data_IF_056088754167
#
_entry.id   IF_056088754167
#
_cell.length_a   1.000
_cell.length_b   1.000
_cell.length_c   1.000
_cell.angle_alpha   90.00
_cell.angle_beta   90.00
_cell.angle_gamma   90.00
#
_symmetry.space_group_name_H-M   'P 1'
#
loop_
_entity.id
_entity.type
_entity.pdbx_description
1 polymer ?
#
# COMPACT_ATOMS: atom_id res chain seq x y z
N UNK A 1 13.55 -49.03 -32.15
CA UNK A 1 13.96 -47.94 -31.25
C UNK A 1 13.58 -46.66 -31.88
N UNK A 2 12.58 -46.48 -30.75
CA UNK A 2 12.17 -44.79 -31.42
C UNK A 2 13.02 -44.12 -30.57
N UNK A 3 13.47 -43.02 -30.53
CA UNK A 3 14.29 -42.03 -29.39
C UNK A 3 13.41 -41.02 -28.91
N UNK A 4 12.99 -40.80 -27.78
CA UNK A 4 12.51 -39.80 -26.64
C UNK A 4 12.87 -38.45 -27.13
N UNK A 5 12.40 -37.73 -27.94
CA UNK A 5 12.16 -36.30 -27.73
C UNK A 5 12.84 -36.02 -26.37
N UNK A 6 13.38 -35.66 -25.71
CA UNK A 6 13.63 -34.98 -24.42
C UNK A 6 13.27 -33.68 -24.68
N UNK A 7 11.99 -32.99 -24.74
CA UNK A 7 11.46 -31.60 -24.95
C UNK A 7 12.29 -30.59 -23.93
N UNK A 8 12.79 -29.70 -24.79
CA UNK A 8 13.61 -28.71 -23.75
C UNK A 8 12.13 -28.08 -23.37
N UNK A 9 12.86 -27.75 -21.75
CA UNK A 9 12.13 -26.73 -21.21
C UNK A 9 11.52 -25.93 -21.69
N UNK A 10 10.39 -25.63 -21.77
CA UNK A 10 9.71 -24.22 -22.64
C UNK A 10 10.26 -22.85 -22.01
N UNK A 11 10.93 -21.98 -22.46
CA UNK A 11 11.57 -20.79 -21.77
C UNK A 11 10.39 -20.14 -21.63
N UNK A 12 9.31 -19.94 -20.73
CA UNK A 12 8.64 -18.86 -20.69
C UNK A 12 8.79 -17.41 -20.68
N UNK A 13 8.33 -16.55 -22.18
CA UNK A 13 8.80 -15.11 -21.88
C UNK A 13 7.36 -14.31 -22.18
N UNK A 14 7.39 -13.37 -21.48
CA UNK A 14 6.21 -12.87 -21.34
C UNK A 14 5.95 -10.94 -20.64
N UNK A 15 5.01 -10.63 -21.03
CA UNK A 15 5.37 -8.88 -20.62
C UNK A 15 4.27 -8.50 -20.94
N UNK A 16 3.82 -7.07 -20.20
CA UNK A 16 2.44 -6.35 -20.03
C UNK A 16 2.89 -4.80 -19.79
N UNK A 17 2.01 -4.33 -20.64
CA UNK A 17 2.27 -2.55 -19.95
C UNK A 17 1.44 -2.08 -19.52
N UNK A 18 1.96 -1.38 -17.91
CA UNK A 18 0.86 -0.82 -16.91
C UNK A 18 1.35 1.11 -17.34
N UNK A 19 0.63 1.10 -16.96
CA UNK A 19 0.27 2.87 -16.32
C UNK A 19 -0.05 3.12 -14.90
N UNK A 20 0.87 4.19 -14.51
CA UNK A 20 0.30 5.09 -13.00
C UNK A 20 0.46 6.92 -13.38
N UNK A 21 -0.51 7.58 -13.07
CA UNK A 21 -0.86 8.78 -13.06
C UNK A 21 -0.76 8.89 -11.83
N UNK A 22 0.12 10.21 -11.21
CA UNK A 22 -0.11 10.44 -10.14
C UNK A 22 -0.37 12.28 -9.85
N UNK A 23 -0.85 12.85 -9.25
CA UNK A 23 -0.91 14.45 -8.74
C UNK A 23 -0.99 14.69 -7.27
N UNK A 24 0.49 15.68 -6.33
CA UNK A 24 0.04 15.64 -5.36
C UNK A 24 0.29 17.22 -5.36
N UNK A 25 -0.16 17.66 -3.79
CA UNK A 25 0.33 18.83 -3.42
C UNK A 25 0.63 18.66 -2.12
N UNK A 26 1.69 19.88 -1.54
CA UNK A 26 2.10 19.93 -0.32
C UNK A 26 2.08 21.03 0.04
N UNK A 27 0.99 22.02 0.21
CA UNK A 27 0.96 23.30 0.94
C UNK A 27 1.92 23.85 2.41
N UNK A 28 2.13 24.71 2.89
CA UNK A 28 2.66 25.17 3.84
C UNK A 28 1.79 26.74 4.28
N UNK A 29 1.23 26.11 5.15
CA UNK A 29 0.26 27.13 6.05
C UNK A 29 1.21 27.93 7.44
N UNK A 30 0.94 29.14 7.79
CA UNK A 30 1.29 29.72 8.89
C UNK A 30 2.36 30.71 8.10
N UNK A 31 3.38 31.42 8.90
CA UNK A 31 4.68 32.11 9.23
C UNK A 31 5.62 32.01 10.12
N UNK A 32 6.84 31.73 9.67
CA UNK A 32 7.72 31.82 10.46
C UNK A 32 8.33 30.41 11.40
N UNK A 33 8.39 30.25 12.64
CA UNK A 33 8.57 29.59 13.49
C UNK A 33 6.91 28.58 13.65
N UNK A 34 6.47 29.22 13.30
CA UNK A 34 5.04 28.55 12.94
C UNK A 34 4.13 27.71 11.18
N UNK A 35 4.96 27.57 10.94
CA UNK A 35 4.82 26.74 10.00
C UNK A 35 4.49 25.52 9.87
N UNK A 36 3.54 25.24 9.27
CA UNK A 36 2.99 23.59 8.87
C UNK A 36 3.35 23.56 7.80
N UNK A 37 3.27 22.12 7.39
CA UNK A 37 3.07 21.65 6.04
C UNK A 37 2.16 20.09 6.20
N UNK A 38 1.54 20.16 4.94
CA UNK A 38 0.91 18.19 5.04
C UNK A 38 0.40 18.14 3.63
N UNK A 39 0.04 17.28 3.29
CA UNK A 39 0.15 17.15 1.49
C UNK A 39 -1.67 16.26 1.09
N UNK A 40 -1.92 16.31 0.36
CA UNK A 40 -2.81 15.33 -0.05
C UNK A 40 -2.13 14.91 -1.67
N UNK A 41 -2.73 13.56 -2.43
CA UNK A 41 -2.45 13.54 -3.43
C UNK A 41 -3.89 12.25 -4.19
N UNK A 42 -3.63 12.26 -5.49
CA UNK A 42 -4.39 11.80 -6.19
C UNK A 42 -3.32 10.48 -7.25
N UNK A 43 -3.60 8.82 -7.27
CA UNK A 43 -2.71 8.02 -7.34
C UNK A 43 -3.66 7.33 -8.51
N UNK A 44 -3.98 6.75 -9.51
CA UNK A 44 -4.86 5.97 -10.30
C UNK A 44 -4.04 5.17 -11.44
N UNK A 45 -4.39 4.24 -12.35
CA UNK A 45 -3.88 3.47 -13.65
C UNK A 45 -4.53 4.13 -14.88
N UNK A 46 -5.66 4.93 -15.06
CA UNK A 46 -5.83 6.43 -15.95
C UNK A 46 -6.15 7.87 -15.27
N UNK A 47 -5.80 8.17 -16.33
CA UNK A 47 -5.38 9.58 -15.68
C UNK A 47 -7.19 9.98 -15.61
N UNK A 48 -7.85 9.75 -15.85
CA UNK A 48 -9.62 10.04 -15.97
C UNK A 48 -9.83 9.84 -14.89
N UNK A 49 -9.38 8.95 -14.30
CA UNK A 49 -9.59 8.39 -12.87
C UNK A 49 -8.90 9.03 -11.32
N UNK A 50 -8.35 10.13 -11.56
CA UNK A 50 -7.64 11.10 -11.03
C UNK A 50 -8.83 12.35 -10.28
N UNK A 51 -8.79 12.24 -8.93
CA UNK A 51 -9.31 13.41 -8.79
C UNK A 51 -8.97 14.91 -9.35
N UNK A 52 -9.75 15.68 -8.88
CA UNK A 52 -9.33 17.15 -9.83
C UNK A 52 -8.34 17.76 -9.01
N UNK A 53 -7.64 18.89 -10.05
CA UNK A 53 -6.26 19.55 -9.34
C UNK A 53 -6.74 20.24 -8.04
N UNK A 54 -8.04 20.83 -8.24
CA UNK A 54 -9.09 21.80 -7.05
C UNK A 54 -9.04 21.28 -6.13
N UNK A 55 -9.62 20.07 -5.89
CA UNK A 55 -10.40 18.97 -5.17
C UNK A 55 -8.53 18.43 -3.86
N UNK A 56 -8.04 18.40 -4.82
CA UNK A 56 -6.65 17.75 -4.24
C UNK A 56 -6.00 18.90 -3.32
N UNK A 57 -5.68 20.55 -4.49
CA UNK A 57 -5.44 21.30 -3.84
C UNK A 57 -6.03 22.34 -2.48
N UNK A 58 -7.77 22.29 -2.54
CA UNK A 58 -8.51 22.19 -1.66
C UNK A 58 -8.10 21.49 -0.12
N UNK A 59 -8.06 20.08 -0.59
CA UNK A 59 -7.78 19.24 0.94
C UNK A 59 -6.65 19.44 1.47
N UNK A 60 -5.76 19.52 0.78
CA UNK A 60 -4.43 19.61 0.99
C UNK A 60 -4.29 21.11 1.82
N UNK A 61 -4.84 22.17 1.26
CA UNK A 61 -4.52 23.35 1.99
C UNK A 61 -5.34 23.28 3.49
N UNK A 62 -6.33 22.54 3.45
CA UNK A 62 -7.12 22.35 4.97
C UNK A 62 -6.58 21.73 5.68
N UNK A 63 -6.03 20.52 5.37
CA UNK A 63 -4.90 19.62 6.23
C UNK A 63 -3.50 20.31 6.68
N UNK A 64 -3.11 21.26 6.08
CA UNK A 64 -1.93 21.98 6.49
C UNK A 64 -2.70 23.38 7.46
N UNK A 65 -3.62 23.91 7.03
CA UNK A 65 -4.52 24.90 8.02
C UNK A 65 -4.82 23.83 9.57
N UNK A 66 -5.88 22.68 9.32
CA UNK A 66 -5.74 22.02 10.48
C UNK A 66 -4.66 21.68 11.32
N UNK A 67 -3.17 22.03 10.77
CA UNK A 67 -1.84 21.77 11.63
C UNK A 67 -1.86 23.01 12.62
N UNK A 68 -2.01 24.24 12.17
CA UNK A 68 -1.44 25.23 13.33
C UNK A 68 -2.23 25.21 14.52
N UNK A 69 -1.15 25.63 15.37
CA UNK A 69 -1.68 25.86 16.75
C UNK A 69 -1.63 24.72 17.48
N UNK A 70 -0.48 23.35 17.11
CA UNK A 70 -0.58 22.20 17.92
C UNK A 70 -0.01 22.77 18.99
N UNK A 71 -0.79 21.57 19.93
CA UNK A 71 -0.46 21.49 21.26
C UNK A 71 0.07 20.39 21.72
N UNK A 72 1.01 20.53 22.72
CA UNK A 72 1.36 19.13 23.39
C UNK A 72 0.14 18.70 24.48
N UNK A 73 -0.15 17.75 24.45
CA UNK A 73 -1.14 16.86 25.65
C UNK A 73 -0.57 16.00 26.21
N UNK A 74 -0.72 15.90 27.37
CA UNK A 74 -0.51 14.75 28.35
C UNK A 74 -0.56 12.87 27.91
N UNK A 75 0.34 12.43 28.23
CA UNK A 75 0.16 10.98 27.81
C UNK A 75 -0.93 10.34 28.59
N UNK A 76 -1.92 9.95 27.74
CA UNK A 76 -3.23 9.05 27.67
C UNK A 76 -3.40 7.76 27.12
N UNK A 77 -4.51 6.89 27.75
CA UNK A 77 -4.83 6.13 27.04
C UNK A 77 -6.28 6.40 26.55
N UNK A 78 -6.59 6.15 25.12
CA UNK A 78 -7.72 6.80 24.49
C UNK A 78 -8.32 5.60 23.03
N UNK A 79 -8.86 5.31 22.70
CA UNK A 79 -9.64 5.21 21.33
C UNK A 79 -8.68 6.29 20.19
N UNK A 80 -8.29 5.43 19.35
CA UNK A 80 -8.13 6.03 18.33
C UNK A 80 -8.12 5.59 16.69
N UNK A 81 -8.41 6.90 15.92
CA UNK A 81 -9.03 6.78 14.71
C UNK A 81 -8.31 7.28 13.90
N UNK A 82 -7.32 6.07 13.14
CA UNK A 82 -6.36 6.24 11.66
C UNK A 82 -7.01 6.60 10.83
N UNK A 83 -6.78 7.96 10.01
CA UNK A 83 -6.84 7.90 8.71
C UNK A 83 -6.57 6.83 7.69
N UNK A 84 -7.48 6.35 6.75
CA UNK A 84 -6.94 5.78 5.81
C UNK A 84 -5.61 5.61 5.18
N UNK A 85 -5.29 6.62 4.52
CA UNK A 85 -3.90 6.95 4.08
C UNK A 85 -2.78 6.25 5.48
N UNK A 86 -3.55 6.64 6.57
CA UNK A 86 -2.30 5.66 7.95
C UNK A 86 -2.59 4.92 7.93
N UNK A 87 -3.77 4.23 8.40
CA UNK A 87 -4.35 2.75 8.09
C UNK A 87 -3.26 1.97 7.23
N UNK A 88 -3.53 2.04 6.19
CA UNK A 88 -2.63 1.58 4.90
C UNK A 88 -1.29 1.24 5.78
N UNK A 89 -0.70 2.06 6.55
CA UNK A 89 0.60 1.65 6.88
C UNK A 89 0.64 0.37 7.85
N UNK A 90 -0.08 0.65 8.83
CA UNK A 90 -0.47 -0.44 9.77
C UNK A 90 -0.70 -1.46 9.00
N UNK A 91 -1.26 -2.12 8.00
CA UNK A 91 -1.87 -3.38 6.84
C UNK A 91 0.20 -3.76 6.42
N UNK A 92 0.27 -2.68 5.74
CA UNK A 92 1.59 -2.60 5.23
C UNK A 92 3.00 -3.30 6.32
N UNK A 93 2.60 -3.36 7.75
CA UNK A 93 3.14 -3.85 8.90
C UNK A 93 2.87 -5.40 8.91
N UNK A 94 1.22 -5.67 8.84
CA UNK A 94 1.09 -6.98 8.91
C UNK A 94 1.59 -7.39 7.62
N UNK A 95 1.66 -7.20 6.24
CA UNK A 95 1.72 -8.01 5.23
C UNK A 95 3.72 -8.42 5.42
N UNK A 96 4.40 -7.05 6.29
CA UNK A 96 5.75 -7.07 5.86
C UNK A 96 5.90 -8.57 7.02
N UNK A 97 4.88 -8.24 8.23
CA UNK A 97 5.30 -9.38 9.57
C UNK A 97 4.98 -10.77 8.75
N UNK A 98 4.03 -10.77 7.93
CA UNK A 98 3.66 -12.72 7.21
C UNK A 98 4.63 -12.77 5.71
N UNK A 99 5.46 -11.76 5.67
CA UNK A 99 6.53 -12.39 4.51
C UNK A 99 7.16 -13.65 4.58
N UNK A 100 7.73 -14.23 3.96
CA UNK A 100 8.52 -15.61 4.01
C UNK A 100 9.69 -15.16 4.10
N UNK A 101 10.53 -14.12 3.96
CA UNK A 101 11.65 -13.71 4.12
C UNK A 101 11.72 -12.75 5.46
N UNK A 102 10.98 -12.27 6.36
CA UNK A 102 10.95 -12.14 7.85
C UNK A 102 10.94 -13.16 8.84
N UNK A 103 9.75 -14.19 8.26
CA UNK A 103 9.33 -15.14 9.12
C UNK A 103 11.28 -16.28 9.07
N UNK A 104 11.39 -16.68 7.90
CA UNK A 104 12.87 -17.49 7.89
C UNK A 104 13.80 -16.50 8.60
N UNK A 105 14.11 -15.23 8.77
CA UNK A 105 15.05 -14.69 9.72
C UNK A 105 14.37 -14.71 10.65
N UNK A 106 13.39 -14.72 11.20
CA UNK A 106 13.12 -14.78 12.72
C UNK A 106 12.93 -13.07 12.78
N UNK A 107 12.74 -12.23 11.88
CA UNK A 107 12.52 -10.72 12.10
C UNK A 107 11.30 -10.46 12.55
N UNK A 108 9.71 -11.01 11.98
CA UNK A 108 8.96 -11.05 12.10
C UNK A 108 7.94 -11.16 13.87
N UNK A 109 7.62 -9.78 13.99
CA UNK A 109 6.86 -10.10 15.46
C UNK A 109 5.80 -11.56 15.24
N UNK A 110 5.02 -11.94 14.13
CA UNK A 110 4.27 -13.54 14.14
C UNK A 110 5.06 -14.38 13.52
N UNK A 111 5.65 -15.14 14.62
CA UNK A 111 6.37 -16.47 14.55
C UNK A 111 4.93 -17.07 15.01
N UNK A 112 4.99 -18.48 14.17
CA UNK A 112 4.36 -19.59 14.44
C UNK A 112 3.43 -18.83 14.83
N UNK A 113 2.64 -18.18 13.77
CA UNK A 113 0.81 -17.65 13.55
C UNK A 113 -0.08 -18.31 12.72
N UNK A 114 0.75 -18.84 11.83
CA UNK A 114 -0.12 -20.15 10.77
C UNK A 114 -1.04 -20.61 11.05
N UNK A 115 -2.01 -20.46 10.74
CA UNK A 115 -3.72 -21.12 11.18
C UNK A 115 -4.17 -20.30 12.41
N UNK A 116 -3.53 -19.54 13.06
CA UNK A 116 -3.78 -18.91 14.16
C UNK A 116 -4.49 -17.47 13.15
N UNK A 117 -5.02 -16.98 14.61
CA UNK A 117 -5.74 -15.55 14.21
C UNK A 117 -4.74 -14.49 14.81
N UNK A 118 -4.51 -13.73 14.11
CA UNK A 118 -3.72 -12.17 14.25
C UNK A 118 -4.21 -11.03 14.15
N UNK A 119 -5.90 -10.77 13.91
CA UNK A 119 -6.32 -9.48 13.60
C UNK A 119 -7.58 -9.78 14.11
N UNK A 120 -8.67 -8.76 14.36
CA UNK A 120 -9.89 -8.79 15.24
C UNK A 120 -10.54 -9.82 14.36
N UNK A 121 -11.46 -10.11 15.09
CA UNK A 121 -12.59 -11.13 14.32
C UNK A 121 -13.80 -10.62 13.21
N UNK A 122 -13.90 -9.53 13.03
CA UNK A 122 -14.49 -8.64 12.18
C UNK A 122 -13.72 -7.89 10.64
N UNK A 123 -12.05 -8.00 11.15
CA UNK A 123 -11.14 -7.86 9.64
C UNK A 123 -10.65 -8.97 9.29
N UNK A 124 -10.58 -9.06 7.54
CA UNK A 124 -9.91 -9.90 7.08
C UNK A 124 -9.09 -9.65 5.81
N UNK A 125 -8.05 -10.12 5.60
CA UNK A 125 -7.38 -9.59 4.89
C UNK A 125 -7.12 -10.62 4.03
N UNK A 126 -7.39 -9.77 2.44
CA UNK A 126 -7.46 -10.58 1.14
C UNK A 126 -5.72 -10.35 0.46
N UNK A 127 -5.52 -10.91 -0.03
CA UNK A 127 -4.48 -10.68 -1.07
C UNK A 127 -5.20 -11.08 -2.36
N UNK A 128 -5.54 -10.43 -3.43
CA UNK A 128 -6.04 -10.21 -5.16
C UNK A 128 -5.49 -9.87 -5.95
N UNK A 129 -4.62 -10.50 -6.81
CA UNK A 129 -3.65 -9.66 -7.87
C UNK A 129 -4.18 -9.31 -8.84
N UNK A 130 -4.82 -10.08 -9.08
CA UNK A 130 -6.47 -9.70 -10.24
C UNK A 130 -7.37 -8.97 -10.22
N UNK A 131 -7.22 -8.03 -9.28
CA UNK A 131 -8.68 -6.87 -8.88
C UNK A 131 -8.14 -5.53 -10.50
N UNK A 132 -9.12 -6.07 -11.28
CA UNK A 132 -9.08 -4.96 -12.49
C UNK A 132 -9.26 -3.44 -12.60
N UNK A 133 -8.04 -2.85 -12.51
CA UNK A 133 -6.93 -1.78 -13.03
C UNK A 133 -6.93 -1.49 -10.97
N UNK A 134 -6.27 -2.43 -10.18
CA UNK A 134 -6.10 -2.32 -9.21
C UNK A 134 -4.63 -2.08 -9.01
N UNK A 135 -3.98 -1.26 -7.94
CA UNK A 135 -2.72 -0.48 -8.17
C UNK A 135 -1.37 -1.63 -8.20
N UNK A 136 -1.42 -2.53 -7.41
CA UNK A 136 -0.70 -3.87 -7.19
C UNK A 136 -1.48 -5.39 -8.13
N UNK A 137 -2.48 -5.05 -8.82
CA UNK A 137 -2.66 -6.11 -9.82
C UNK A 137 -1.66 -5.94 -10.94
N UNK A 138 -1.28 -7.73 -10.84
CA UNK A 138 -0.54 -8.12 -11.94
C UNK A 138 -1.07 -9.05 -13.03
N UNK A 139 -0.36 -9.64 -14.04
CA UNK A 139 -0.53 -10.98 -14.57
C UNK A 139 0.33 -12.28 -13.78
N UNK A 140 1.36 -11.89 -13.39
CA UNK A 140 2.49 -12.65 -12.62
C UNK A 140 3.85 -11.64 -12.06
N UNK A 141 4.04 -12.78 -11.57
CA UNK A 141 4.73 -12.06 -10.42
C UNK A 141 6.11 -12.32 -11.12
N UNK A 142 7.54 -11.23 -10.35
CA UNK A 142 8.68 -11.68 -10.67
C UNK A 142 9.48 -13.05 -10.94
N UNK A 143 8.88 -13.86 -10.40
CA UNK A 143 9.18 -15.13 -10.64
C UNK A 143 8.49 -15.98 -11.67
N UNK A 144 7.89 -14.91 -12.08
CA UNK A 144 6.86 -15.50 -13.28
C UNK A 144 5.95 -16.70 -13.18
N UNK A 145 5.73 -16.79 -11.68
CA UNK A 145 4.92 -17.93 -11.11
C UNK A 145 3.46 -16.85 -11.53
N UNK A 146 1.88 -17.65 -12.30
CA UNK A 146 0.90 -17.21 -12.28
C UNK A 146 0.28 -17.65 -10.89
N UNK A 147 0.43 -16.56 -10.16
CA UNK A 147 -0.27 -16.10 -8.95
C UNK A 147 -1.27 -16.91 -8.46
N UNK A 148 -0.60 -18.28 -7.67
CA UNK A 148 -1.70 -19.29 -7.28
C UNK A 148 -1.51 -19.05 -5.46
N UNK A 149 -2.16 -18.54 -5.13
CA UNK A 149 -2.28 -18.59 -3.48
C UNK A 149 -3.69 -19.11 -3.74
#
# INVERSE_FOLDING_TARGET
MRGGERGRPGIFSGGYASSRHSLSVAPIAGKGAHMERDYWYSSQRAPGDLASPQAIGRYAAERALARLNGRKIATTECPVLFESPLAAGLLGALVQATSGGALYRKTSFLPDSLGKRVMAKHLDVVEDPHIPNGKGSAPFDDELSLIHI
#
